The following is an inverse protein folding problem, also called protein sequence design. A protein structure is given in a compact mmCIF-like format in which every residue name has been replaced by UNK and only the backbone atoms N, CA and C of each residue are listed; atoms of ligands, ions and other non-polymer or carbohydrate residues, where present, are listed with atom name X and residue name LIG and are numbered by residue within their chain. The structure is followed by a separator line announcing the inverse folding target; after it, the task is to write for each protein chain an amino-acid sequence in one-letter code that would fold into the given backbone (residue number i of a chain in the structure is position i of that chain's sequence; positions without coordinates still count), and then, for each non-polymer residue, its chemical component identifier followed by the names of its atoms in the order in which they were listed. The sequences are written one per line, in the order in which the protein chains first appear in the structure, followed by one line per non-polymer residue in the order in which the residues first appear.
data_IF_165211739147
#
_entry.id   IF_165211739147
#
_cell.length_a   1.000
_cell.length_b   1.000
_cell.length_c   1.000
_cell.angle_alpha   90.00
_cell.angle_beta   90.00
_cell.angle_gamma   90.00
#
_symmetry.space_group_name_H-M   'P 1'
#
loop_
_entity.id
_entity.type
_entity.pdbx_description
1 polymer ?
#
# COMPACT_ATOMS: atom_id res chain seq x y z
N UNK A 1 -56.15 15.21 11.15
CA UNK A 1 -55.34 16.11 9.97
C UNK A 1 -54.15 15.79 10.65
N UNK A 2 -53.45 14.19 10.35
CA UNK A 2 -52.40 14.02 11.05
C UNK A 2 -50.96 14.37 10.15
N UNK A 3 -50.24 15.06 11.23
CA UNK A 3 -48.80 15.68 10.54
C UNK A 3 -47.82 14.14 10.36
N UNK A 4 -47.37 13.50 9.71
CA UNK A 4 -46.45 12.80 9.18
C UNK A 4 -45.15 13.24 8.93
N UNK A 5 -44.46 13.54 10.03
CA UNK A 5 -43.23 13.81 10.15
C UNK A 5 -42.25 12.82 9.23
N UNK A 6 -41.52 13.20 8.22
CA UNK A 6 -40.41 11.92 7.93
C UNK A 6 -39.51 12.16 8.13
N UNK A 7 -38.88 11.20 8.63
CA UNK A 7 -37.34 10.83 9.25
C UNK A 7 -36.61 11.49 8.33
N UNK A 8 -35.69 12.19 9.10
CA UNK A 8 -34.66 12.87 8.39
C UNK A 8 -33.44 12.20 8.27
N UNK A 9 -33.34 11.61 6.80
CA UNK A 9 -32.46 10.93 6.75
C UNK A 9 -30.81 11.37 6.72
N UNK A 10 -30.26 10.82 8.03
CA UNK A 10 -29.03 11.53 8.18
C UNK A 10 -28.19 10.67 7.06
N UNK A 11 -27.69 11.29 5.69
CA UNK A 11 -27.10 11.05 4.90
C UNK A 11 -25.63 10.42 6.12
N UNK A 12 -25.25 9.46 6.41
CA UNK A 12 -23.61 9.11 6.82
C UNK A 12 -22.91 8.82 5.46
N UNK A 13 -22.18 10.38 5.24
CA UNK A 13 -21.28 10.33 4.51
C UNK A 13 -20.14 9.73 4.49
N UNK A 14 -20.21 8.25 4.08
CA UNK A 14 -18.81 7.93 4.52
C UNK A 14 -17.82 8.45 3.33
N UNK A 15 -16.92 8.68 4.24
CA UNK A 15 -15.71 9.39 3.61
C UNK A 15 -15.06 8.17 2.08
N UNK A 16 -15.81 7.09 1.98
CA UNK A 16 -14.96 6.21 1.20
C UNK A 16 -16.32 6.76 -0.15
N UNK A 17 -17.44 6.99 0.18
CA UNK A 17 -18.48 7.28 -1.12
C UNK A 17 -17.47 8.29 -1.92
N UNK A 18 -17.30 9.43 -1.47
CA UNK A 18 -16.24 10.37 -2.11
C UNK A 18 -15.01 10.05 -2.58
N UNK A 19 -14.66 8.71 -2.50
CA UNK A 19 -13.27 8.26 -2.86
C UNK A 19 -14.10 7.45 -4.36
N UNK A 20 -15.18 7.08 -4.67
CA UNK A 20 -15.80 6.28 -5.27
C UNK A 20 -16.07 7.17 -6.94
N UNK A 21 -16.13 8.64 -6.65
CA UNK A 21 -16.39 9.35 -7.91
C UNK A 21 -14.85 9.42 -9.01
N UNK A 22 -14.10 9.45 -8.39
CA UNK A 22 -12.81 9.71 -9.29
C UNK A 22 -11.91 8.62 -9.41
N UNK A 23 -12.64 7.24 -9.45
CA UNK A 23 -11.64 6.02 -9.91
C UNK A 23 -11.29 5.70 -11.02
N UNK A 24 -11.17 6.79 -11.81
CA UNK A 24 -10.33 6.82 -13.43
C UNK A 24 -8.91 7.77 -13.53
N UNK A 25 -8.27 7.80 -12.01
CA UNK A 25 -7.07 8.69 -12.46
C UNK A 25 -5.67 7.41 -11.82
N UNK A 26 -5.98 6.15 -12.40
CA UNK A 26 -4.49 5.75 -11.89
C UNK A 26 -3.37 6.14 -11.61
N UNK A 27 -3.43 7.73 -12.85
CA UNK A 27 -2.24 8.66 -13.41
C UNK A 27 -2.69 10.00 -12.15
N UNK A 28 -3.28 10.11 -11.01
CA UNK A 28 -3.28 11.18 -10.31
C UNK A 28 -2.33 10.98 -9.12
N UNK A 29 -1.82 12.45 -9.12
CA UNK A 29 -1.24 12.69 -8.28
C UNK A 29 -1.20 11.98 -6.78
N UNK A 30 -2.33 12.26 -6.48
CA UNK A 30 -3.32 11.45 -4.98
C UNK A 30 -2.47 9.90 -5.08
N UNK A 31 -3.35 9.65 -5.88
CA UNK A 31 -3.18 8.05 -6.22
C UNK A 31 -1.42 7.85 -6.29
N UNK A 32 -0.91 8.18 -6.83
CA UNK A 32 0.45 8.05 -7.25
C UNK A 32 1.00 7.82 -5.68
N UNK A 33 0.63 9.14 -4.67
CA UNK A 33 1.39 9.45 -3.91
C UNK A 33 0.75 8.17 -2.20
N UNK A 34 -0.32 7.77 -2.51
CA UNK A 34 -0.85 6.64 -2.28
C UNK A 34 -0.05 5.50 -2.45
N UNK A 35 0.05 5.26 -3.69
CA UNK A 35 1.15 3.95 -4.47
C UNK A 35 2.11 3.90 -3.29
N UNK A 36 2.74 4.89 -3.52
CA UNK A 36 3.82 5.29 -3.24
C UNK A 36 4.42 5.08 -1.52
N UNK A 37 3.39 5.64 -0.72
CA UNK A 37 3.62 5.01 1.10
C UNK A 37 2.89 3.79 0.76
N UNK A 38 2.30 3.19 -0.05
CA UNK A 38 1.92 1.73 0.68
C UNK A 38 2.95 1.03 -0.12
N UNK A 39 3.46 1.18 -0.88
CA UNK A 39 4.70 0.07 -1.30
C UNK A 39 5.66 0.60 -0.53
N UNK A 40 6.17 1.48 0.55
CA UNK A 40 6.66 1.85 1.77
C UNK A 40 6.13 0.88 2.52
N UNK A 41 5.15 0.73 3.15
CA UNK A 41 4.58 -0.25 4.29
C UNK A 41 5.03 -1.53 3.54
N UNK A 42 4.53 -2.16 2.41
CA UNK A 42 4.72 -2.96 2.21
C UNK A 42 6.79 -3.57 2.05
N UNK A 43 7.18 -2.59 1.96
CA UNK A 43 8.45 -3.34 2.18
C UNK A 43 9.05 -3.13 3.58
N UNK A 44 8.40 -2.95 4.50
CA UNK A 44 8.58 -2.95 6.08
C UNK A 44 7.84 -4.15 6.66
N UNK A 45 6.95 -4.64 6.06
CA UNK A 45 6.37 -5.67 6.75
C UNK A 45 7.24 -6.95 5.63
N UNK A 46 7.72 -6.72 4.87
CA UNK A 46 9.09 -7.58 4.30
C UNK A 46 10.50 -7.75 5.37
N UNK A 47 10.86 -6.79 6.06
CA UNK A 47 11.95 -6.70 6.78
C UNK A 47 11.14 -7.27 8.04
N UNK A 48 9.63 -7.20 8.26
CA UNK A 48 9.62 -7.88 9.59
C UNK A 48 9.60 -9.44 9.35
N UNK A 49 8.97 -9.93 7.85
CA UNK A 49 8.92 -11.34 7.75
C UNK A 49 10.66 -11.98 7.22
N UNK A 50 11.45 -11.08 6.96
CA UNK A 50 12.86 -11.50 7.31
C UNK A 50 13.38 -11.62 8.46
N UNK A 51 13.50 -10.60 9.53
CA UNK A 51 13.93 -10.73 10.89
C UNK A 51 12.61 -12.03 11.86
N UNK A 52 11.96 -12.28 11.33
CA UNK A 52 10.78 -13.71 11.75
C UNK A 52 11.28 -14.80 11.37
N UNK A 53 11.72 -15.10 10.09
CA UNK A 53 12.12 -16.14 9.23
C UNK A 53 14.05 -16.10 10.13
N UNK A 54 14.69 -14.86 10.27
CA UNK A 54 15.89 -15.48 11.01
C UNK A 54 15.89 -16.13 12.45
N UNK A 55 14.88 -15.36 13.25
CA UNK A 55 14.14 -16.02 14.29
C UNK A 55 13.94 -17.66 14.54
N UNK A 56 12.96 -17.82 13.45
CA UNK A 56 12.36 -19.65 13.43
C UNK A 56 13.64 -20.43 12.96
N UNK A 57 14.63 -19.72 11.96
CA UNK A 57 15.95 -20.09 12.55
C UNK A 57 16.73 -20.69 13.36
N UNK A 58 16.72 -19.71 14.15
CA UNK A 58 17.62 -19.60 15.09
C UNK A 58 16.71 -20.71 16.30
N UNK A 59 15.33 -20.84 16.61
CA UNK A 59 14.86 -21.31 17.31
C UNK A 59 14.86 -23.15 16.98
N UNK A 60 15.22 -23.21 15.62
CA UNK A 60 14.71 -24.70 14.76
C UNK A 60 13.53 -25.13 14.37
N UNK A 61 12.79 -23.96 14.67
CA UNK A 61 11.68 -23.84 13.73
C UNK A 61 11.66 -24.35 12.29
N UNK A 62 12.08 -23.63 11.87
CA UNK A 62 12.79 -23.74 10.15
C UNK A 62 13.75 -24.74 9.89
N UNK A 63 14.06 -25.76 8.92
CA UNK A 63 15.01 -26.62 8.46
C UNK A 63 16.02 -25.14 7.37
N UNK A 64 17.51 -25.49 7.84
CA UNK A 64 18.14 -24.44 6.82
C UNK A 64 18.03 -24.35 5.23
N UNK A 65 17.86 -25.66 5.23
CA UNK A 65 17.15 -25.19 3.00
C UNK A 65 15.88 -24.98 2.98
N UNK A 66 14.71 -24.84 4.02
CA UNK A 66 13.68 -24.40 3.61
C UNK A 66 14.01 -22.42 4.04
N UNK A 67 14.70 -22.52 5.22
CA UNK A 67 15.01 -21.27 5.27
C UNK A 67 15.60 -20.30 4.30
N UNK A 68 16.71 -20.93 3.02
CA UNK A 68 17.52 -20.43 2.11
C UNK A 68 16.44 -20.07 0.92
N UNK A 69 15.16 -21.10 0.79
CA UNK A 69 14.36 -21.10 -0.23
C UNK A 69 13.60 -19.38 0.28
N UNK A 70 13.13 -19.09 1.62
CA UNK A 70 12.16 -18.38 2.15
C UNK A 70 12.81 -17.50 1.66
N UNK A 71 14.01 -17.21 2.44
CA UNK A 71 15.29 -16.11 2.34
C UNK A 71 15.31 -15.44 0.92
N UNK A 72 15.44 -16.29 -0.41
CA UNK A 72 15.48 -15.77 -1.54
C UNK A 72 14.15 -15.32 -1.95
N UNK A 73 12.70 -16.26 -1.55
CA UNK A 73 11.76 -15.19 -2.45
C UNK A 73 11.47 -14.05 -2.01
N UNK A 74 12.19 -13.75 -0.25
CA UNK A 74 12.05 -12.18 0.31
C UNK A 74 12.96 -11.25 -0.46
N UNK A 75 14.10 -11.86 -0.56
CA UNK A 75 14.84 -10.89 -1.32
C UNK A 75 14.52 -10.56 -2.99
N UNK A 76 13.82 -11.87 -3.29
CA UNK A 76 13.56 -11.17 -4.89
C UNK A 76 12.23 -10.23 -5.09
N UNK A 77 11.39 -10.13 -3.89
CA UNK A 77 9.90 -9.61 -3.89
C UNK A 77 10.24 -8.57 -2.64
N UNK A 78 11.31 -8.14 -2.36
CA UNK A 78 12.06 -6.75 -1.70
C UNK A 78 12.64 -6.10 -3.00
N UNK A 79 13.16 -6.58 -3.59
CA UNK A 79 14.20 -6.27 -5.44
C UNK A 79 13.03 -5.88 -6.08
N UNK A 80 11.94 -6.13 -6.20
CA UNK A 80 10.99 -5.83 -7.27
C UNK A 80 9.83 -4.69 -6.81
N UNK A 81 9.48 -4.75 -5.20
CA UNK A 81 9.43 -3.37 -5.06
C UNK A 81 9.94 -1.93 -4.85
N UNK A 82 11.40 -2.71 -4.44
CA UNK A 82 12.24 -1.49 -4.70
C UNK A 82 12.09 -0.57 -5.46
N UNK A 83 11.93 -1.52 -6.77
CA UNK A 83 12.23 -0.90 -8.04
C UNK A 83 11.28 -0.26 -8.29
N UNK A 84 10.07 -0.69 -8.08
CA UNK A 84 8.77 -0.27 -8.46
C UNK A 84 8.55 1.14 -7.26
N UNK A 85 8.25 1.20 -6.18
CA UNK A 85 8.71 2.21 -5.16
C UNK A 85 9.73 3.50 -6.10
N UNK A 86 10.90 2.68 -6.74
CA UNK A 86 11.77 3.80 -7.35
C UNK A 86 11.14 4.67 -8.35
N UNK A 87 10.12 3.78 -9.37
CA UNK A 87 9.49 4.35 -10.16
C UNK A 87 8.01 4.93 -10.17
N UNK A 88 7.60 4.73 -9.02
CA UNK A 88 6.76 5.73 -8.44
C UNK A 88 6.76 7.13 -7.80
N UNK A 89 7.88 7.02 -7.11
CA UNK A 89 8.96 8.38 -6.63
C UNK A 89 9.02 9.55 -7.54
N UNK A 90 9.68 9.25 -8.92
CA UNK A 90 10.09 9.65 -9.91
C UNK A 90 9.06 10.33 -10.55
N UNK A 91 7.45 9.11 -11.20
CA UNK A 91 6.60 9.95 -11.62
C UNK A 91 5.85 11.24 -10.63
N UNK A 92 6.19 10.46 -9.11
CA UNK A 92 5.65 11.68 -8.13
C UNK A 92 6.50 13.19 -8.46
N UNK A 93 7.47 12.83 -8.63
CA UNK A 93 8.20 13.95 -8.35
C UNK A 93 8.04 14.70 -9.96
N UNK A 94 7.80 14.01 -11.00
CA UNK A 94 7.55 14.65 -12.37
C UNK A 94 6.18 15.69 -12.19
N UNK A 95 5.14 14.89 -11.65
CA UNK A 95 3.85 15.51 -11.56
C UNK A 95 3.76 16.62 -10.65
N UNK A 96 4.74 16.74 -9.29
CA UNK A 96 4.69 17.98 -8.63
C UNK A 96 5.31 18.85 -9.00
N UNK A 97 6.52 18.59 -10.08
CA UNK A 97 6.72 19.77 -10.61
C UNK A 97 6.24 20.05 -12.24
N UNK A 98 5.06 19.53 -12.19
CA UNK A 98 4.39 19.96 -13.59
C UNK A 98 2.94 20.85 -12.93
N UNK A 99 2.95 20.95 -12.20
CA UNK A 99 1.55 21.26 -11.46
C UNK A 99 1.99 22.42 -10.68
N UNK A 100 3.23 22.45 -10.93
CA UNK A 100 3.83 23.76 -9.94
C UNK A 100 4.08 25.15 -11.10
N UNK A 101 3.97 24.93 -12.35
CA UNK A 101 4.35 25.08 -13.44
C UNK A 101 2.82 25.87 -14.42
#
# INVERSE_FOLDING_TARGET
MSKERSPIMTSNSSVWDKLGGTLNSASSLTFMEIRYRSLGKALDELRTKRVQLEEDLRKGHVKETQYATSLLKLIVETNNLNKERSDVEEKVKLMKANKIR
#
